data_IF_021641430492
#
_entry.id   IF_021641430492
#
_cell.length_a   1.000
_cell.length_b   1.000
_cell.length_c   1.000
_cell.angle_alpha   90.00
_cell.angle_beta   90.00
_cell.angle_gamma   90.00
#
_symmetry.space_group_name_H-M   'P 1'
#
loop_
_entity.id
_entity.type
_entity.pdbx_description
1 polymer ?
#
# COMPACT_ATOMS: atom_id res chain seq x y z
N UNK A 1 -0.88 -11.89 -3.59
CA UNK A 1 -0.37 -12.15 -5.17
C UNK A 1 1.66 -11.91 -4.86
N UNK A 2 1.87 -12.04 -3.45
CA UNK A 2 3.39 -12.17 -3.42
C UNK A 2 4.12 -13.53 -3.74
N UNK A 3 3.02 -15.21 -4.16
CA UNK A 3 3.74 -16.30 -4.48
C UNK A 3 4.05 -16.07 -5.75
N UNK A 4 2.70 -15.57 -7.01
CA UNK A 4 3.23 -14.72 -7.91
C UNK A 4 4.22 -14.42 -8.74
N UNK A 5 4.73 -13.21 -7.53
CA UNK A 5 6.07 -12.31 -8.07
C UNK A 5 6.81 -13.49 -7.27
N UNK A 6 6.54 -13.77 -6.55
CA UNK A 6 7.83 -15.11 -6.34
C UNK A 6 8.00 -15.85 -7.77
N UNK A 7 7.13 -16.59 -8.33
CA UNK A 7 6.84 -16.96 -9.66
C UNK A 7 7.40 -16.71 -10.75
N UNK A 8 7.13 -15.64 -10.84
CA UNK A 8 7.78 -14.76 -12.02
C UNK A 8 9.57 -14.02 -11.73
N UNK A 9 9.61 -13.73 -10.34
CA UNK A 9 11.22 -14.21 -9.97
C UNK A 9 12.03 -14.96 -10.20
N UNK A 10 11.51 -16.09 -9.78
CA UNK A 10 12.34 -17.27 -10.44
C UNK A 10 12.39 -17.72 -11.74
N UNK A 11 11.09 -17.73 -12.44
CA UNK A 11 11.36 -17.95 -13.79
C UNK A 11 12.07 -17.33 -14.73
N UNK A 12 12.09 -16.04 -14.08
CA UNK A 12 12.85 -15.04 -14.93
C UNK A 12 14.54 -15.18 -14.74
N UNK A 13 14.52 -16.60 -14.19
CA UNK A 13 16.27 -16.67 -13.47
C UNK A 13 16.99 -15.94 -12.62
N UNK A 14 16.29 -14.86 -11.96
CA UNK A 14 17.12 -14.13 -10.95
C UNK A 14 17.83 -15.16 -9.61
N UNK A 15 18.86 -14.38 -9.34
CA UNK A 15 19.53 -15.45 -7.91
C UNK A 15 19.42 -14.79 -7.39
N UNK A 16 19.37 -13.13 -7.08
CA UNK A 16 19.46 -12.49 -6.17
C UNK A 16 18.83 -11.20 -6.10
N UNK A 17 17.78 -10.78 -4.61
CA UNK A 17 17.24 -10.12 -4.64
C UNK A 17 18.15 -8.75 -4.28
N UNK A 18 18.11 -7.59 -4.86
CA UNK A 18 18.37 -6.03 -4.82
C UNK A 18 18.82 -5.64 -3.82
N UNK A 19 18.16 -5.55 -2.73
CA UNK A 19 18.52 -5.36 -1.20
C UNK A 19 17.40 -5.91 -0.21
N UNK A 20 17.79 -6.54 0.46
CA UNK A 20 17.02 -7.11 1.08
C UNK A 20 16.04 -6.59 2.57
N UNK A 21 16.87 -5.43 2.77
CA UNK A 21 16.63 -4.28 3.94
C UNK A 21 15.22 -3.28 3.29
N UNK A 22 15.06 -3.66 2.45
CA UNK A 22 13.68 -2.86 1.53
C UNK A 22 12.95 -3.63 0.58
N UNK A 23 12.86 -4.66 1.35
CA UNK A 23 11.63 -5.49 0.88
C UNK A 23 11.09 -6.38 2.24
N UNK A 24 9.74 -5.74 2.36
CA UNK A 24 9.21 -5.97 3.34
C UNK A 24 8.37 -7.64 2.75
N UNK A 25 7.53 -8.03 3.59
CA UNK A 25 6.75 -9.37 3.45
C UNK A 25 6.00 -10.03 4.54
N UNK A 26 4.84 -9.58 4.28
CA UNK A 26 3.72 -9.86 5.48
C UNK A 26 2.75 -11.21 5.22
N UNK A 27 2.53 -12.05 6.13
CA UNK A 27 1.72 -13.16 6.12
C UNK A 27 0.34 -12.96 6.45
N UNK A 28 -0.19 -12.03 5.77
CA UNK A 28 -1.61 -11.56 6.27
C UNK A 28 -3.02 -12.64 5.35
N UNK A 29 -2.46 -12.89 4.35
CA UNK A 29 -3.77 -12.97 3.09
C UNK A 29 -4.06 -14.16 3.57
N UNK A 30 -3.15 -15.27 3.62
CA UNK A 30 -3.56 -16.69 3.98
C UNK A 30 -3.60 -17.18 5.02
N UNK A 31 -3.42 -16.36 5.94
CA UNK A 31 -3.20 -17.02 7.65
C UNK A 31 -4.69 -16.66 8.27
N UNK A 32 -5.42 -17.59 9.19
CA UNK A 32 -5.19 -19.18 9.46
C UNK A 32 -5.62 -19.22 8.19
N UNK A 33 -4.40 -20.94 7.67
CA UNK A 33 -4.41 -21.52 6.29
C UNK A 33 -5.78 -22.24 6.73
N UNK A 34 -6.59 -22.01 5.44
CA UNK A 34 -7.85 -23.01 5.40
C UNK A 34 -7.37 -24.11 4.40
N UNK A 35 -6.80 -24.52 3.98
CA UNK A 35 -6.58 -25.25 3.51
C UNK A 35 -4.89 -25.52 2.72
N UNK A 36 -4.63 -26.90 1.80
CA UNK A 36 -3.00 -27.12 1.84
C UNK A 36 -2.62 -26.53 1.00
N UNK A 37 -3.67 -25.65 0.21
CA UNK A 37 -3.05 -25.07 -1.14
C UNK A 37 -2.52 -23.39 -0.34
N UNK A 38 -3.53 -22.60 0.30
CA UNK A 38 -2.92 -21.59 1.01
C UNK A 38 -1.96 -21.74 2.25
N UNK A 39 -2.12 -23.24 2.68
CA UNK A 39 -0.62 -23.43 3.47
C UNK A 39 0.76 -23.14 2.50
N UNK A 40 0.25 -24.56 1.38
CA UNK A 40 1.62 -24.23 0.11
C UNK A 40 2.21 -22.53 -0.27
N UNK A 41 1.44 -21.74 -0.25
CA UNK A 41 1.46 -20.25 -1.14
C UNK A 41 2.29 -20.11 0.86
N UNK A 42 1.95 -20.10 1.63
CA UNK A 42 2.91 -19.51 2.60
C UNK A 42 4.01 -20.27 3.06
N UNK A 43 4.44 -21.25 2.76
CA UNK A 43 5.43 -22.05 2.29
C UNK A 43 5.90 -21.22 1.27
N UNK A 44 5.41 -21.26 0.23
CA UNK A 44 6.63 -20.30 -0.36
C UNK A 44 7.09 -18.98 -0.21
N UNK A 45 6.42 -18.74 0.57
CA UNK A 45 6.68 -16.86 1.00
C UNK A 45 7.80 -17.18 2.10
N UNK A 46 7.75 -18.20 2.73
CA UNK A 46 8.99 -18.24 4.09
C UNK A 46 10.13 -18.78 3.58
N UNK A 47 10.19 -19.89 2.29
CA UNK A 47 11.16 -20.82 1.66
C UNK A 47 11.85 -18.98 0.51
N UNK A 48 11.09 -18.63 0.24
CA UNK A 48 11.91 -16.86 -0.59
C UNK A 48 12.10 -16.44 1.01
N UNK A 49 11.78 -15.72 1.57
CA UNK A 49 12.53 -15.43 2.82
C UNK A 49 14.03 -15.58 3.27
N UNK A 50 14.10 -16.82 3.38
CA UNK A 50 14.71 -17.37 4.54
C UNK A 50 15.71 -17.59 3.31
N UNK A 51 15.36 -17.89 1.69
CA UNK A 51 16.97 -18.14 1.09
C UNK A 51 17.42 -16.90 0.83
N UNK A 52 16.62 -15.49 0.57
CA UNK A 52 17.04 -14.08 0.58
C UNK A 52 17.50 -13.46 1.61
N UNK A 53 17.28 -14.24 2.76
CA UNK A 53 17.64 -13.45 4.25
C UNK A 53 16.70 -12.07 4.53
N UNK A 54 15.55 -12.40 3.87
CA UNK A 54 14.79 -11.08 4.20
C UNK A 54 14.76 -10.19 5.52
N UNK A 55 14.67 -9.34 5.75
CA UNK A 55 14.73 -8.07 6.97
C UNK A 55 13.67 -8.28 7.75
N UNK A 56 12.76 -7.73 6.96
CA UNK A 56 11.24 -7.25 7.51
C UNK A 56 10.02 -8.36 6.64
N UNK A 57 10.52 -9.46 7.37
CA UNK A 57 9.46 -10.71 7.06
C UNK A 57 8.88 -11.54 8.55
N UNK A 58 7.42 -10.76 8.15
CA UNK A 58 6.18 -10.62 9.47
C UNK A 58 5.45 -12.06 9.32
N UNK A 59 5.59 -13.26 9.62
CA UNK A 59 5.17 -14.49 10.00
C UNK A 59 4.03 -14.71 10.93
N UNK A 60 3.66 -15.45 10.85
CA UNK A 60 2.20 -15.87 12.21
C UNK A 60 3.25 -15.90 13.43
N UNK A 61 2.18 -14.80 13.89
CA UNK A 61 2.60 -14.71 15.46
C UNK A 61 3.26 -13.25 15.75
N UNK A 62 4.06 -12.65 14.21
CA UNK A 62 4.60 -11.78 14.64
C UNK A 62 3.95 -10.43 13.51
N UNK A 63 2.68 -10.98 12.83
CA UNK A 63 2.03 -10.50 11.37
C UNK A 63 0.97 -9.24 12.25
N UNK A 64 0.45 -8.90 11.15
CA UNK A 64 -0.75 -8.26 11.42
C UNK A 64 -1.29 -7.80 10.28
N UNK A 65 -2.25 -6.76 10.05
CA UNK A 65 -2.44 -6.12 8.19
C UNK A 65 -1.39 -5.59 8.03
N UNK A 66 -1.18 -5.81 6.65
CA UNK A 66 0.69 -5.10 6.42
C UNK A 66 0.25 -3.48 5.71
N UNK A 67 -1.50 -3.15 5.68
CA UNK A 67 -0.94 -1.46 5.34
C UNK A 67 -1.73 -0.98 6.29
N UNK A 68 -1.45 -1.70 8.04
CA UNK A 68 -1.26 -0.92 9.15
C UNK A 68 -0.06 -0.91 9.28
N UNK A 69 0.12 -2.37 9.44
CA UNK A 69 1.50 -2.92 10.41
C UNK A 69 3.13 -2.22 9.42
N UNK A 70 3.19 -2.00 8.32
CA UNK A 70 4.42 -1.40 7.40
C UNK A 70 4.20 0.06 8.24
N UNK A 71 3.19 0.75 8.22
CA UNK A 71 3.55 2.26 8.98
C UNK A 71 3.62 1.75 10.39
N UNK A 72 3.42 0.87 10.99
CA UNK A 72 3.51 1.03 12.88
C UNK A 72 4.83 0.62 13.09
N UNK A 73 5.85 -0.18 12.13
CA UNK A 73 6.66 -0.43 12.36
C UNK A 73 7.62 0.77 11.51
N UNK A 74 7.10 1.74 11.24
CA UNK A 74 8.40 2.98 10.83
C UNK A 74 9.01 2.62 9.38
N UNK A 75 8.30 1.50 8.87
CA UNK A 75 9.16 1.14 7.22
C UNK A 75 8.37 2.11 6.01
N UNK A 76 7.61 3.10 6.67
CA UNK A 76 6.96 3.45 5.33
C UNK A 76 6.68 4.76 5.82
N UNK A 77 8.09 5.75 5.00
CA UNK A 77 7.82 7.50 5.75
C UNK A 77 7.51 8.33 4.40
N UNK A 78 7.06 9.60 4.49
CA UNK A 78 6.89 10.58 4.17
C UNK A 78 7.78 11.06 2.88
N UNK A 79 7.59 10.70 1.68
CA UNK A 79 8.20 11.30 0.52
C UNK A 79 8.54 10.50 -0.26
N UNK A 80 8.79 9.24 0.71
CA UNK A 80 9.15 7.72 -0.28
C UNK A 80 8.54 7.15 -1.30
N UNK A 81 9.33 6.32 -2.48
CA UNK A 81 8.62 5.87 -3.24
C UNK A 81 8.23 3.66 -2.86
N UNK A 82 6.66 3.46 -2.55
CA UNK A 82 6.35 2.16 -2.21
C UNK A 82 5.60 1.47 -3.05
N UNK A 83 5.85 0.50 -3.84
CA UNK A 83 5.51 -0.25 -4.47
C UNK A 83 4.84 -1.78 -4.06
N UNK A 84 3.85 -2.16 -4.13
CA UNK A 84 3.41 -3.83 -2.96
C UNK A 84 2.61 -4.29 -4.46
N UNK A 85 2.79 -5.64 -3.79
CA UNK A 85 2.00 -6.55 -4.45
C UNK A 85 0.52 -6.84 -4.55
N UNK A 86 0.07 -6.08 -3.42
CA UNK A 86 -1.50 -5.48 -3.16
C UNK A 86 -1.96 -4.72 -3.83
N UNK A 87 -3.02 -4.34 -4.14
CA UNK A 87 -3.82 -3.05 -5.02
C UNK A 87 -3.92 -1.94 -3.79
N UNK A 88 -3.82 -2.30 -2.62
CA UNK A 88 -4.53 -1.41 -1.50
C UNK A 88 -2.76 -0.70 -1.02
N UNK A 89 -1.27 -0.87 -1.30
CA UNK A 89 -0.69 -0.47 -1.56
C UNK A 89 -0.86 1.26 -1.55
N UNK A 90 -1.66 1.41 -1.91
CA UNK A 90 -2.36 3.00 -2.18
C UNK A 90 -2.52 3.76 -0.28
N UNK A 91 -2.41 3.02 0.36
CA UNK A 91 -2.91 3.22 1.74
C UNK A 91 -1.58 4.24 2.25
N UNK A 92 -0.81 4.15 1.70
CA UNK A 92 0.85 5.06 2.53
C UNK A 92 0.35 6.14 1.99
N UNK A 93 0.21 6.78 0.60
CA UNK A 93 -0.55 8.41 0.87
C UNK A 93 -1.27 8.58 1.61
N UNK A 94 -1.35 7.91 2.33
CA UNK A 94 -1.84 8.83 4.16
C UNK A 94 -1.20 9.51 4.74
N UNK A 95 0.59 9.32 4.62
CA UNK A 95 1.27 9.06 5.35
C UNK A 95 2.47 10.06 4.12
N UNK A 96 1.93 10.98 2.98
CA UNK A 96 2.73 11.28 2.29
C UNK A 96 3.63 10.59 1.29
N UNK A 97 3.42 9.22 1.17
CA UNK A 97 4.35 8.31 0.30
C UNK A 97 3.81 8.21 -0.91
N UNK A 98 4.23 8.27 -2.07
CA UNK A 98 3.57 7.92 -2.91
C UNK A 98 3.94 6.54 -3.41
N UNK A 99 2.56 5.61 -3.20
CA UNK A 99 2.42 4.29 -2.50
C UNK A 99 1.22 3.45 -3.84
N UNK A 100 1.88 2.56 -4.49
CA UNK A 100 1.13 2.09 -5.67
C UNK A 100 0.93 0.44 -5.62
N UNK A 101 0.03 -0.35 -5.46
CA UNK A 101 -0.33 -1.65 -6.42
C UNK A 101 0.68 -1.99 -7.62
N UNK A 102 1.47 -2.89 -7.64
CA UNK A 102 1.73 -3.36 -9.14
C UNK A 102 1.74 -4.53 -9.50
N UNK A 103 1.94 -4.68 -11.05
CA UNK A 103 1.19 -6.52 -11.11
C UNK A 103 2.32 -7.37 -10.62
N UNK A 104 1.96 -8.71 -10.99
CA UNK A 104 3.02 -9.90 -10.17
C UNK A 104 4.27 -9.99 -10.63
N UNK A 105 4.76 -9.34 -12.21
CA UNK A 105 5.63 -9.57 -12.81
C UNK A 105 6.52 -8.51 -12.50
N UNK A 106 6.10 -7.24 -13.00
CA UNK A 106 6.75 -5.57 -12.15
C UNK A 106 7.39 -6.00 -11.10
N UNK A 107 6.60 -6.54 -10.27
CA UNK A 107 7.03 -6.79 -8.65
C UNK A 107 8.23 -8.05 -8.01
N UNK A 108 8.26 -8.64 -9.16
CA UNK A 108 9.18 -9.68 -9.68
C UNK A 108 10.65 -9.24 -9.83
N UNK A 109 10.51 -8.44 -10.83
CA UNK A 109 11.71 -7.81 -11.58
C UNK A 109 11.74 -6.71 -10.50
N UNK A 110 10.91 -5.23 -10.24
CA UNK A 110 11.93 -4.63 -8.75
C UNK A 110 12.20 -5.25 -7.81
N UNK A 111 12.04 -6.93 -7.09
CA UNK A 111 12.78 -7.08 -5.84
C UNK A 111 14.16 -7.59 -7.37
N UNK A 112 14.49 -7.75 -8.06
CA UNK A 112 15.50 -8.34 -8.47
C UNK A 112 16.53 -6.68 -8.58
N UNK A 113 15.87 -6.16 -9.67
CA UNK A 113 16.53 -4.56 -10.06
C UNK A 113 16.64 -3.58 -9.14
N UNK A 114 15.34 -3.32 -8.10
CA UNK A 114 15.33 -2.06 -6.97
C UNK A 114 14.94 -1.12 -8.04
N UNK A 115 14.69 -1.11 -9.43
CA UNK A 115 13.73 -0.27 -9.78
C UNK A 115 12.19 -0.56 -10.86
N UNK A 116 11.50 0.28 -10.80
CA UNK A 116 10.71 0.01 -12.23
C UNK A 116 10.25 1.21 -12.58
N UNK A 117 9.80 1.10 -13.71
CA UNK A 117 8.61 2.41 -14.34
C UNK A 117 7.86 2.52 -14.31
N UNK A 118 6.88 3.76 -14.81
CA UNK A 118 5.58 4.58 -14.15
C UNK A 118 5.59 5.39 -15.04
N UNK A 119 4.41 5.60 -16.00
CA UNK A 119 3.88 6.59 -16.63
C UNK A 119 3.17 7.48 -15.08
N UNK A 120 3.49 8.71 -14.90
CA UNK A 120 3.39 9.68 -14.57
C UNK A 120 1.94 9.57 -14.62
N UNK A 121 1.47 9.93 -13.42
CA UNK A 121 -0.17 9.84 -13.64
C UNK A 121 -0.41 11.10 -13.05
N UNK A 122 -1.98 11.94 -14.14
CA UNK A 122 -2.55 12.51 -13.74
C UNK A 122 -3.02 12.98 -12.58
N UNK A 123 -3.02 14.28 -11.73
CA UNK A 123 -3.57 14.37 -10.80
C UNK A 123 -5.13 14.89 -10.18
N UNK A 124 -6.10 14.38 -10.04
CA UNK A 124 -7.45 14.77 -9.20
C UNK A 124 -6.92 15.30 -8.26
N UNK A 125 -7.52 16.61 -7.97
CA UNK A 125 -7.33 17.40 -7.14
C UNK A 125 -8.67 17.66 -6.15
N UNK A 126 -8.89 16.81 -5.22
CA UNK A 126 -10.13 16.96 -4.02
C UNK A 126 -9.91 17.92 -2.94
N UNK A 127 -10.51 19.55 -2.93
CA UNK A 127 -10.57 19.81 -2.16
C UNK A 127 -11.56 19.92 -0.86
N UNK A 128 -10.99 19.77 0.35
CA UNK A 128 -11.94 19.02 1.75
C UNK A 128 -12.56 20.41 1.99
N UNK A 129 -13.63 21.05 2.64
CA UNK A 129 -13.68 21.83 3.67
C UNK A 129 -14.35 21.42 4.63
N UNK A 130 -14.34 22.47 5.54
CA UNK A 130 -15.48 22.11 6.78
C UNK A 130 -14.70 20.66 7.72
N UNK A 131 -15.44 20.28 8.24
CA UNK A 131 -15.09 19.02 9.49
C UNK A 131 -16.29 17.80 9.71
N UNK A 132 -16.03 16.92 9.75
CA UNK A 132 -16.85 15.73 9.58
C UNK A 132 -18.40 15.85 10.70
N UNK A 133 -19.13 15.47 10.48
CA UNK A 133 -20.47 15.54 11.53
C UNK A 133 -19.91 14.29 12.63
N UNK A 134 -20.91 14.24 13.80
CA UNK A 134 -20.77 13.41 14.61
C UNK A 134 -21.44 11.60 13.57
N UNK A 135 -20.58 10.68 13.75
CA UNK A 135 -20.39 9.51 13.16
C UNK A 135 -20.13 9.06 11.94
N UNK A 136 -19.76 10.38 11.14
CA UNK A 136 -19.36 10.39 10.15
C UNK A 136 -17.68 10.36 10.28
N UNK A 137 -17.18 9.30 9.24
CA UNK A 137 -15.56 9.03 9.32
C UNK A 137 -14.79 9.82 7.46
N UNK A 138 -13.94 9.18 7.54
CA UNK A 138 -13.01 9.16 6.10
C UNK A 138 -13.67 8.08 5.33
N UNK A 139 -14.29 6.97 5.70
CA UNK A 139 -14.75 5.76 4.72
C UNK A 139 -15.98 6.60 4.18
N UNK A 140 -16.68 7.62 4.96
CA UNK A 140 -18.02 8.23 4.62
C UNK A 140 -17.65 9.17 3.57
N UNK A 141 -16.57 9.91 3.57
CA UNK A 141 -15.69 10.77 2.69
C UNK A 141 -15.20 9.78 1.27
N UNK A 142 -14.55 8.94 1.27
CA UNK A 142 -14.10 8.42 0.08
C UNK A 142 -15.33 7.43 -0.55
N UNK A 143 -16.31 7.46 0.20
CA UNK A 143 -17.60 6.81 -0.92
C UNK A 143 -18.31 7.71 -1.06
N UNK A 144 -18.08 8.61 -0.81
CA UNK A 144 -18.83 10.19 -1.48
C UNK A 144 -18.25 10.33 -2.78
N UNK A 145 -17.20 10.43 -2.43
CA UNK A 145 -16.31 11.07 -3.57
C UNK A 145 -16.20 9.72 -4.53
N UNK A 146 -16.04 8.20 -4.76
CA UNK A 146 -16.19 7.13 -5.62
C UNK A 146 -17.69 7.40 -6.33
N UNK A 147 -18.74 7.75 -5.07
CA UNK A 147 -20.17 7.78 -5.33
C UNK A 147 -20.40 9.18 -6.40
N UNK A 148 -19.14 10.52 -6.65
CA UNK A 148 -19.67 11.23 -7.11
C UNK A 148 -18.70 11.11 -8.75
N UNK A 149 -17.38 10.81 -8.89
CA UNK A 149 -16.56 9.93 -10.08
C UNK A 149 -16.86 8.86 -10.39
N UNK A 150 -17.47 7.47 -9.64
CA UNK A 150 -17.92 6.43 -10.37
C UNK A 150 -16.30 5.75 -10.13
N UNK A 151 -16.32 4.33 -10.08
CA UNK A 151 -15.29 3.43 -10.00
C UNK A 151 -14.54 3.36 -10.97
N UNK A 152 -14.61 4.03 -12.15
CA UNK A 152 -13.20 4.73 -13.17
C UNK A 152 -12.99 5.67 -13.37
N UNK A 153 -13.33 6.63 -12.40
CA UNK A 153 -13.47 8.49 -12.28
C UNK A 153 -11.97 8.69 -12.21
N UNK A 154 -11.18 7.78 -11.09
CA UNK A 154 -9.63 7.97 -11.21
C UNK A 154 -8.87 7.14 -11.82
N UNK A 155 -9.13 6.70 -13.09
CA UNK A 155 -8.24 5.23 -13.61
C UNK A 155 -7.00 5.48 -13.61
N UNK A 156 -6.32 5.27 -13.54
CA UNK A 156 -4.95 5.60 -13.47
C UNK A 156 -4.04 7.16 -13.29
N UNK A 157 -5.13 7.46 -12.38
CA UNK A 157 -4.93 9.17 -12.12
C UNK A 157 -4.35 9.00 -10.24
N UNK A 158 -3.91 10.07 -9.93
CA UNK A 158 -3.49 9.82 -8.25
C UNK A 158 -4.30 11.02 -7.64
N UNK A 159 -4.95 10.45 -6.46
CA UNK A 159 -5.99 11.68 -5.73
C UNK A 159 -5.31 12.15 -4.89
N UNK A 160 -5.16 13.93 -5.18
CA UNK A 160 -4.92 14.79 -4.31
C UNK A 160 -5.77 15.48 -3.05
N UNK A 161 -5.22 15.44 -1.80
CA UNK A 161 -5.97 15.76 -0.97
C UNK A 161 -5.70 16.79 -0.43
N UNK A 162 -6.46 18.04 -0.53
CA UNK A 162 -6.25 19.54 -0.05
C UNK A 162 -7.32 20.28 0.78
N UNK A 163 -7.19 21.35 1.12
CA UNK A 163 -7.60 22.70 1.78
C UNK A 163 -8.02 22.10 3.30
N UNK A 164 -8.40 23.11 3.97
CA UNK A 164 -8.80 23.48 4.91
C UNK A 164 -9.06 22.54 5.86
N UNK A 165 -10.13 21.47 5.60
CA UNK A 165 -10.79 20.41 5.76
C UNK A 165 -9.95 19.31 5.94
N UNK A 166 -8.84 19.05 5.60
CA UNK A 166 -7.71 18.10 5.94
C UNK A 166 -7.01 18.15 7.50
N UNK A 167 -7.11 19.59 8.37
CA UNK A 167 -7.09 18.88 9.25
C UNK A 167 -7.47 18.57 10.36
N UNK A 168 -8.75 18.68 9.92
CA UNK A 168 -9.74 17.75 10.88
C UNK A 168 -9.88 16.40 10.72
N UNK A 169 -8.82 15.63 10.01
CA UNK A 169 -9.08 13.90 9.48
C UNK A 169 -8.47 13.35 10.27
N UNK A 170 -8.27 12.60 11.27
CA UNK A 170 -7.57 11.85 11.75
C UNK A 170 -6.26 11.29 10.64
N UNK A 171 -5.55 10.47 11.18
CA UNK A 171 -4.78 9.81 10.49
C UNK A 171 -5.29 8.48 9.64
N UNK A 172 -5.78 7.61 11.12
CA UNK A 172 -6.88 6.67 10.91
C UNK A 172 -8.08 7.33 9.40
N UNK A 173 -8.10 8.34 9.38
CA UNK A 173 -9.58 8.64 8.57
C UNK A 173 -8.68 8.45 7.00
N UNK A 174 -7.54 9.33 7.14
CA UNK A 174 -6.64 9.63 5.88
C UNK A 174 -5.86 8.04 5.46
N UNK A 175 -6.02 7.20 6.21
CA UNK A 175 -5.33 5.63 5.73
C UNK A 175 -6.41 4.90 5.42
N UNK A 176 -8.00 5.37 5.46
CA UNK A 176 -8.99 4.71 5.19
C UNK A 176 -9.16 5.15 3.54
N UNK A 177 -9.19 6.78 3.91
CA UNK A 177 -9.35 7.22 1.89
C UNK A 177 -8.50 6.96 1.27
N UNK A 178 -7.04 7.18 1.46
CA UNK A 178 -6.08 6.76 0.57
C UNK A 178 -5.82 4.88 0.29
N UNK A 179 -6.49 3.82 1.54
CA UNK A 179 -6.90 2.53 1.13
C UNK A 179 -7.88 2.70 -0.16
N UNK A 180 -8.98 2.98 0.15
CA UNK A 180 -10.15 3.13 -0.60
C UNK A 180 -9.83 3.93 -2.39
N UNK A 181 -8.96 4.71 -2.44
CA UNK A 181 -8.56 5.47 -4.03
C UNK A 181 -8.40 4.43 -4.54
N UNK A 182 -8.16 3.15 -4.39
CA UNK A 182 -8.14 2.00 -5.69
C UNK A 182 -9.70 1.70 -6.37
N UNK A 183 -10.60 1.39 -5.17
CA UNK A 183 -11.96 1.75 -5.79
C UNK A 183 -12.83 3.19 -6.79
N UNK A 184 -11.57 3.51 -6.85
CA UNK A 184 -11.97 5.02 -8.09
C UNK A 184 -11.01 4.51 -8.95
N UNK A 185 -10.23 2.98 -8.87
CA UNK A 185 -9.26 3.24 -10.37
C UNK A 185 -8.28 3.97 -10.06
N UNK A 186 -7.78 5.02 -8.88
CA UNK A 186 -6.71 5.82 -8.98
C UNK A 186 -5.56 5.08 -8.44
N UNK A 187 -4.23 5.14 -8.89
CA UNK A 187 -3.12 4.30 -8.84
C UNK A 187 -2.97 5.11 -7.25
N UNK A 188 -2.85 5.87 -6.90
CA UNK A 188 -3.18 6.40 -5.38
C UNK A 188 -3.71 7.40 -5.03
N UNK A 189 -4.44 7.53 -2.99
CA UNK A 189 -4.53 9.01 -2.57
C UNK A 189 -3.48 9.20 -1.61
N UNK A 190 -3.06 10.89 -1.79
CA UNK A 190 -1.98 11.16 -0.86
C UNK A 190 -2.75 12.51 -0.25
N UNK A 191 -2.30 12.64 0.89
CA UNK A 191 -2.47 13.25 1.56
C UNK A 191 -0.94 14.33 2.24
N UNK A 192 -1.00 15.54 2.26
CA UNK A 192 0.18 16.63 2.48
C UNK A 192 0.41 16.52 3.63
N UNK A 193 2.15 15.80 3.65
CA UNK A 193 2.06 15.92 5.27
C UNK A 193 2.34 17.10 6.56
N UNK A 194 1.50 17.14 7.32
CA UNK A 194 1.36 18.03 8.30
C UNK A 194 1.18 17.48 9.67
N UNK A 195 1.16 17.94 10.57
CA UNK A 195 1.33 18.25 12.49
C UNK A 195 1.00 16.53 12.89
N UNK A 196 -0.16 16.36 11.95
CA UNK A 196 -1.33 14.55 11.96
C UNK A 196 -0.14 13.83 11.79
N UNK A 197 0.53 14.05 10.49
CA UNK A 197 0.83 12.73 9.98
C UNK A 197 2.45 12.74 10.54
N UNK A 198 3.85 14.00 11.46
CA UNK A 198 4.21 13.95 11.80
C UNK A 198 4.22 13.46 13.45
N UNK A 199 3.23 13.48 14.29
CA UNK A 199 2.54 13.26 15.36
C UNK A 199 2.65 11.38 15.59
N UNK A 200 2.40 10.61 14.15
CA UNK A 200 2.16 9.58 13.75
C UNK A 200 3.29 8.98 13.38
N UNK A 201 4.14 9.46 13.01
CA UNK A 201 5.44 8.92 12.12
C UNK A 201 6.86 9.39 13.40
N UNK A 202 6.55 10.01 14.66
CA UNK A 202 7.20 10.06 15.72
C UNK A 202 6.81 9.40 17.06
#
# INVERSE_FOLDING_TARGET
TTPVAINEFESAGFEKVFDKSRIAMVMDHFTPNKDIKSATQCKQCRTFARRFDIDHFYDVGTMGIEHALLPEQGLVAPGEAVIGADSHTCTYGALGAFSTGVGSTDMGAAMAAGETWFKVPSAIKVNLTGKLRPFVSGKDVILTLIGMIGVDGARYQSIEFSGEGVKNLTIYDRLTICNMAIEAGAKNGIFPVDDVTRAYVE
#
